data_IF_564499149149
#
_entry.id   IF_564499149149
#
_cell.length_a   1.000
_cell.length_b   1.000
_cell.length_c   1.000
_cell.angle_alpha   90.00
_cell.angle_beta   90.00
_cell.angle_gamma   90.00
#
_symmetry.space_group_name_H-M   'P 1'
#
loop_
_entity.id
_entity.type
_entity.pdbx_description
1 polymer ?
#
# COMPACT_ATOMS: atom_id res chain seq x y z
N UNK A 1 35.31 -45.33 24.34
CA UNK A 1 34.93 -45.06 23.11
C UNK A 1 33.51 -44.15 23.50
N UNK A 2 32.74 -45.01 24.71
CA UNK A 2 31.45 -45.01 24.75
C UNK A 2 31.00 -43.59 24.91
N UNK A 3 31.43 -42.57 25.87
CA UNK A 3 30.97 -41.22 26.67
C UNK A 3 31.09 -40.01 25.52
N UNK A 4 31.93 -39.97 24.78
CA UNK A 4 31.91 -39.16 23.70
C UNK A 4 30.92 -39.10 22.29
N UNK A 5 30.42 -40.28 22.74
CA UNK A 5 28.89 -40.29 21.28
C UNK A 5 27.75 -40.12 21.69
N UNK A 6 27.36 -39.94 23.40
CA UNK A 6 26.43 -39.75 24.16
C UNK A 6 26.32 -38.11 24.19
N UNK A 7 27.31 -37.36 24.19
CA UNK A 7 27.35 -35.86 24.53
C UNK A 7 27.32 -35.61 22.71
N UNK A 8 27.88 -35.96 21.74
CA UNK A 8 27.51 -36.10 20.67
C UNK A 8 26.08 -35.80 20.01
N UNK A 9 25.65 -37.28 20.67
CA UNK A 9 24.16 -37.48 20.57
C UNK A 9 22.90 -36.55 21.30
N UNK A 10 23.36 -35.82 22.68
CA UNK A 10 22.66 -34.81 22.92
C UNK A 10 22.68 -33.55 23.02
N UNK A 11 23.58 -33.07 21.73
CA UNK A 11 24.30 -32.01 21.24
C UNK A 11 22.94 -32.11 20.25
N UNK A 12 23.39 -32.72 19.35
CA UNK A 12 22.33 -33.21 17.64
C UNK A 12 20.61 -32.83 18.51
N UNK A 13 20.57 -33.86 19.49
CA UNK A 13 19.05 -33.65 19.96
C UNK A 13 19.02 -32.29 20.59
N UNK A 14 19.45 -31.54 21.14
CA UNK A 14 19.37 -30.45 21.77
C UNK A 14 19.46 -29.08 20.64
N UNK A 15 20.06 -29.29 19.39
CA UNK A 15 19.98 -28.39 18.33
C UNK A 15 18.93 -28.54 17.59
N UNK A 16 18.54 -30.24 17.14
CA UNK A 16 16.69 -30.82 16.36
C UNK A 16 15.87 -29.59 17.35
N UNK A 17 15.78 -30.05 18.92
CA UNK A 17 14.64 -29.51 19.63
C UNK A 17 14.55 -27.79 19.15
N UNK A 18 15.92 -27.47 19.58
CA UNK A 18 15.98 -25.64 19.12
C UNK A 18 15.74 -25.43 17.93
N UNK A 19 15.83 -26.45 16.54
CA UNK A 19 14.99 -25.96 15.20
C UNK A 19 13.85 -26.56 15.15
N UNK A 20 13.27 -26.97 15.46
CA UNK A 20 11.83 -27.62 15.85
C UNK A 20 11.14 -26.64 16.71
N UNK A 21 11.25 -26.58 17.71
CA UNK A 21 10.65 -25.28 18.90
C UNK A 21 10.89 -23.57 17.77
N UNK A 22 11.85 -23.15 16.86
CA UNK A 22 11.72 -22.22 16.32
C UNK A 22 10.74 -21.63 15.48
N UNK A 23 9.86 -22.00 14.87
CA UNK A 23 8.54 -22.22 14.00
C UNK A 23 7.13 -21.66 14.64
N UNK A 24 7.29 -21.52 16.33
CA UNK A 24 5.28 -20.79 16.84
C UNK A 24 5.80 -19.64 17.50
N UNK A 25 6.72 -18.87 17.49
CA UNK A 25 6.47 -17.68 17.54
C UNK A 25 6.36 -16.65 16.85
N UNK A 26 5.95 -16.77 15.71
CA UNK A 26 5.41 -15.71 14.48
C UNK A 26 3.96 -16.49 14.07
N UNK A 27 3.21 -16.83 14.97
CA UNK A 27 1.45 -17.14 14.87
C UNK A 27 0.97 -16.47 15.46
N UNK A 28 0.88 -14.74 15.56
CA UNK A 28 0.77 -13.72 16.52
C UNK A 28 0.34 -12.62 15.35
N UNK A 29 -0.85 -12.53 14.67
CA UNK A 29 -1.46 -11.78 14.03
C UNK A 29 -2.31 -11.76 12.60
N UNK A 30 -3.10 -12.60 12.44
CA UNK A 30 -3.61 -13.00 11.06
C UNK A 30 -5.21 -12.21 11.25
N UNK A 31 -5.37 -10.92 11.70
CA UNK A 31 -5.92 -9.81 11.58
C UNK A 31 -6.09 -8.78 11.23
N UNK A 32 -4.56 -8.28 11.23
CA UNK A 32 -4.51 -6.65 11.29
C UNK A 32 -4.65 -6.82 9.26
N UNK A 33 -5.60 -5.96 9.25
CA UNK A 33 -6.10 -5.39 7.59
C UNK A 33 -4.54 -5.00 7.04
N UNK A 34 -4.24 -5.79 6.03
CA UNK A 34 -2.75 -5.50 5.34
C UNK A 34 -3.26 -4.15 4.43
N UNK A 35 -2.27 -3.49 5.32
CA UNK A 35 -2.33 -1.87 4.38
C UNK A 35 -0.92 -2.14 3.26
N UNK A 36 -2.11 -1.79 2.14
CA UNK A 36 -0.98 -1.57 0.65
C UNK A 36 -0.13 -0.34 0.29
N UNK A 37 0.81 -0.38 0.50
CA UNK A 37 1.77 0.45 0.09
C UNK A 37 1.50 1.22 -1.31
N UNK A 38 1.73 2.22 -1.19
CA UNK A 38 1.87 3.22 -2.60
C UNK A 38 2.97 2.73 -2.90
N UNK A 39 3.04 1.99 -3.75
CA UNK A 39 4.26 1.32 -4.94
C UNK A 39 4.77 1.94 -5.45
N UNK A 40 4.20 3.43 -6.30
CA UNK A 40 4.32 4.59 -7.44
C UNK A 40 4.68 5.96 -6.84
N UNK A 41 4.39 5.96 -5.83
CA UNK A 41 4.67 7.30 -4.91
C UNK A 41 6.31 7.68 -4.94
N UNK A 42 6.21 8.73 -4.94
CA UNK A 42 7.65 9.76 -5.79
C UNK A 42 8.18 9.01 -7.11
N UNK A 43 7.56 8.57 -8.27
CA UNK A 43 7.46 8.42 -9.33
C UNK A 43 6.35 9.02 -10.76
N UNK A 44 5.06 8.37 -10.09
CA UNK A 44 4.04 8.78 -10.74
C UNK A 44 3.43 9.94 -10.09
N UNK A 45 3.65 10.05 -8.98
CA UNK A 45 2.95 11.64 -8.67
C UNK A 45 3.95 12.05 -6.96
N UNK A 46 4.00 12.67 -6.39
CA UNK A 46 4.91 13.38 -5.38
C UNK A 46 4.88 12.55 -3.97
N UNK A 47 5.92 11.72 -3.69
CA UNK A 47 6.21 11.44 -2.67
C UNK A 47 5.63 11.64 -1.08
N UNK A 48 5.97 13.40 -0.55
CA UNK A 48 5.84 13.42 -0.03
C UNK A 48 4.02 14.06 0.41
N UNK A 49 3.66 14.22 1.34
CA UNK A 49 1.87 14.21 1.07
C UNK A 49 1.32 15.58 1.31
N UNK A 50 2.25 16.72 1.48
CA UNK A 50 1.77 17.92 1.34
C UNK A 50 2.20 18.32 0.19
N UNK A 51 2.92 17.85 -0.54
CA UNK A 51 3.14 18.40 -2.17
C UNK A 51 2.20 17.68 -2.77
N UNK A 52 2.03 16.32 -2.63
CA UNK A 52 0.45 15.80 -3.55
C UNK A 52 -0.32 16.72 -3.22
N UNK A 53 -1.40 17.20 -2.01
CA UNK A 53 -2.37 17.46 -1.29
C UNK A 53 -2.06 18.94 -2.28
N UNK A 54 -1.18 19.72 -1.88
CA UNK A 54 -0.87 20.90 -3.00
C UNK A 54 -1.31 20.92 -4.56
N UNK A 55 -0.88 19.83 -5.00
CA UNK A 55 -1.02 19.34 -6.46
C UNK A 55 -2.21 19.03 -6.52
N UNK A 56 -2.90 18.24 -6.08
CA UNK A 56 -4.28 17.64 -6.40
C UNK A 56 -5.17 18.47 -6.02
N UNK A 57 -5.03 19.94 -4.97
CA UNK A 57 -5.91 20.60 -4.76
C UNK A 57 -5.88 21.41 -5.93
N UNK A 58 -4.50 22.44 -6.49
CA UNK A 58 -4.32 23.15 -7.64
C UNK A 58 -5.12 22.45 -8.64
N UNK A 59 -5.03 21.01 -9.03
CA UNK A 59 -5.80 20.34 -10.24
C UNK A 59 -7.19 20.62 -10.32
N UNK A 60 -8.00 20.31 -8.79
CA UNK A 60 -9.39 20.42 -8.55
C UNK A 60 -9.75 21.81 -9.04
N UNK A 61 -8.67 22.87 -8.49
CA UNK A 61 -9.29 24.31 -8.52
C UNK A 61 -9.20 24.92 -9.62
N UNK A 62 -8.30 24.47 -10.71
CA UNK A 62 -7.89 24.85 -12.60
C UNK A 62 -9.03 23.82 -13.21
N UNK A 63 -9.31 22.60 -12.74
CA UNK A 63 -9.76 21.84 -13.58
C UNK A 63 -11.35 22.53 -14.88
N UNK A 64 -11.29 22.63 -15.44
CA UNK A 64 -12.42 22.53 -16.00
C UNK A 64 -13.17 21.80 -16.85
N UNK A 65 -14.61 22.07 -16.05
CA UNK A 65 -15.66 20.61 -17.36
C UNK A 65 -16.69 21.40 -16.81
N UNK A 66 -17.27 20.93 -18.18
CA UNK A 66 -18.81 20.80 -17.80
C UNK A 66 -19.71 20.19 -16.80
N UNK A 67 -20.58 20.66 -16.03
CA UNK A 67 -21.71 20.18 -14.92
C UNK A 67 -22.45 18.89 -15.61
N UNK A 68 -22.04 17.89 -15.21
CA UNK A 68 -22.97 16.75 -15.59
C UNK A 68 -24.22 16.95 -15.03
N UNK A 69 -25.37 17.01 -15.25
CA UNK A 69 -26.38 16.85 -14.69
C UNK A 69 -26.73 15.19 -13.58
N UNK A 70 -27.92 15.44 -12.83
CA UNK A 70 -27.79 14.12 -11.83
C UNK A 70 -26.80 13.45 -10.93
N UNK A 71 -27.24 12.22 -11.04
CA UNK A 71 -26.47 11.33 -9.92
C UNK A 71 -24.86 10.86 -10.75
N UNK A 72 -23.74 10.94 -10.59
CA UNK A 72 -22.78 9.79 -11.06
C UNK A 72 -23.14 9.09 -10.65
N UNK A 73 -22.70 7.83 -11.61
CA UNK A 73 -22.53 6.64 -11.17
C UNK A 73 -20.98 5.63 -11.22
N UNK A 74 -20.50 6.47 -12.34
CA UNK A 74 -18.98 5.63 -12.45
C UNK A 74 -18.12 6.86 -13.46
N UNK A 75 -17.12 6.79 -13.01
CA UNK A 75 -16.42 7.93 -13.99
C UNK A 75 -15.05 7.03 -14.53
N UNK A 76 -14.47 7.63 -15.85
CA UNK A 76 -13.20 6.98 -16.23
C UNK A 76 -12.16 8.15 -16.39
N UNK A 77 -11.47 7.76 -16.09
CA UNK A 77 -9.74 8.82 -15.58
C UNK A 77 -8.81 8.06 -16.18
N UNK A 78 -7.88 9.10 -16.82
CA UNK A 78 -6.43 8.72 -17.13
C UNK A 78 -5.91 8.30 -15.80
N UNK A 79 -4.34 7.17 -16.22
CA UNK A 79 -3.93 6.62 -15.12
C UNK A 79 -2.44 6.94 -15.02
N UNK A 80 -1.75 7.71 -16.32
CA UNK A 80 -0.77 8.42 -16.59
C UNK A 80 0.03 9.06 -15.47
N UNK A 81 1.25 9.45 -15.05
CA UNK A 81 1.84 10.18 -14.48
C UNK A 81 0.88 11.64 -13.87
N UNK A 82 1.03 12.48 -12.62
CA UNK A 82 0.40 13.28 -12.30
C UNK A 82 0.56 14.68 -13.10
N UNK A 83 1.82 14.56 -13.42
CA UNK A 83 1.96 16.33 -14.17
C UNK A 83 1.47 16.21 -15.86
N UNK A 84 1.31 14.87 -16.50
CA UNK A 84 0.53 14.34 -17.34
C UNK A 84 -0.84 14.41 -17.88
N UNK A 85 -1.16 13.68 -16.84
CA UNK A 85 -2.74 13.48 -16.64
C UNK A 85 -3.97 13.91 -15.70
N UNK A 86 -2.67 14.83 -14.52
CA UNK A 86 -3.85 15.28 -13.34
C UNK A 86 -4.58 16.33 -13.02
N UNK A 87 -5.01 17.15 -14.49
CA UNK A 87 -6.08 17.98 -14.78
C UNK A 87 -6.79 17.55 -15.20
N UNK A 88 -6.73 16.43 -16.40
CA UNK A 88 -7.34 15.52 -16.62
C UNK A 88 -8.39 14.66 -16.17
N UNK A 89 -7.71 14.17 -15.12
CA UNK A 89 -8.43 13.10 -14.26
C UNK A 89 -8.93 14.57 -13.05
N UNK A 90 -8.90 15.68 -12.55
CA UNK A 90 -9.27 16.72 -11.90
C UNK A 90 -10.99 17.28 -12.44
N UNK A 91 -11.06 17.11 -13.62
CA UNK A 91 -12.08 17.44 -14.55
C UNK A 91 -12.74 16.50 -13.99
N UNK A 92 -12.58 15.35 -14.36
CA UNK A 92 -13.81 14.28 -13.67
C UNK A 92 -14.39 14.04 -12.24
N UNK A 93 -13.49 13.98 -11.46
CA UNK A 93 -13.49 14.22 -9.86
C UNK A 93 -14.06 15.29 -9.70
N UNK A 94 -14.04 16.73 -9.97
CA UNK A 94 -14.83 17.73 -9.51
C UNK A 94 -15.97 17.52 -9.57
N UNK A 95 -16.27 16.17 -10.45
CA UNK A 95 -17.81 16.36 -10.66
C UNK A 95 -18.83 15.58 -9.84
N UNK A 96 -18.40 15.19 -9.22
CA UNK A 96 -18.38 14.28 -7.92
C UNK A 96 -18.73 14.97 -6.32
N UNK A 97 -20.13 14.70 -5.69
CA UNK A 97 -20.19 15.43 -4.95
C UNK A 97 -20.08 14.92 -3.36
N UNK A 98 -18.96 15.80 -2.61
CA UNK A 98 -17.45 14.77 -1.76
C UNK A 98 -18.49 14.83 -0.52
N UNK A 99 -19.88 14.88 -0.42
CA UNK A 99 -20.82 14.31 0.68
C UNK A 99 -21.78 13.02 0.35
N UNK A 100 -21.54 12.29 -0.79
CA UNK A 100 -21.83 10.96 -1.11
C UNK A 100 -21.28 10.26 -0.34
#
# INVERSE_FOLDING_TARGET
MGFSNIIKYQTIVVALLFVCLTPHLSAADESRHRVRPAAVAGMFYPGAPDELRQMVCTFLKDARGAKVPGKIRGLVSPHAGYIYSGIVAAAGYKQIDPSM
#
